data_IF_637731630954
#
_entry.id   IF_637731630954
#
_cell.length_a   1.000
_cell.length_b   1.000
_cell.length_c   1.000
_cell.angle_alpha   90.00
_cell.angle_beta   90.00
_cell.angle_gamma   90.00
#
_symmetry.space_group_name_H-M   'P 1'
#
loop_
_entity.id
_entity.type
_entity.pdbx_description
1 polymer ?
#
# COMPACT_ATOMS: atom_id res chain seq x y z
N UNK A 1 13.88 23.29 -1.04
CA UNK A 1 12.36 23.55 -1.86
C UNK A 1 11.70 22.85 -0.75
N UNK A 2 10.69 22.94 -0.36
CA UNK A 2 9.83 22.17 0.62
C UNK A 2 8.59 22.06 -0.45
N UNK A 3 8.08 20.81 -0.14
CA UNK A 3 6.65 20.25 -0.42
C UNK A 3 5.81 20.22 1.22
N UNK A 4 4.61 20.05 1.22
CA UNK A 4 3.95 20.01 2.59
C UNK A 4 2.65 18.40 2.34
N UNK A 5 3.15 17.64 3.69
CA UNK A 5 1.85 16.61 3.49
C UNK A 5 0.84 17.40 5.13
N UNK A 6 -0.15 17.04 4.24
CA UNK A 6 -1.60 17.54 5.06
C UNK A 6 -2.18 16.28 5.61
N UNK A 7 -2.52 16.02 6.80
CA UNK A 7 -3.24 15.30 7.43
C UNK A 7 -4.69 15.48 7.98
N UNK A 8 -5.52 14.30 7.71
CA UNK A 8 -6.84 14.73 8.78
C UNK A 8 -6.59 14.41 9.91
N UNK A 9 -7.74 15.65 10.19
CA UNK A 9 -7.26 15.97 12.02
C UNK A 9 -7.32 14.75 12.95
N UNK A 10 -7.85 13.65 12.29
CA UNK A 10 -8.25 12.60 13.28
C UNK A 10 -6.55 12.00 13.79
N UNK A 11 -5.67 12.25 12.68
CA UNK A 11 -4.09 11.91 13.01
C UNK A 11 -3.37 12.97 13.38
N UNK A 12 -1.87 12.92 13.61
CA UNK A 12 -1.36 13.83 13.97
C UNK A 12 0.61 12.84 13.95
N UNK A 13 1.32 13.81 14.00
CA UNK A 13 2.76 13.19 14.11
C UNK A 13 2.77 11.83 14.51
N UNK A 14 2.37 11.44 15.72
CA UNK A 14 2.60 10.24 16.18
C UNK A 14 2.30 8.58 15.07
N UNK A 15 1.47 9.03 14.32
CA UNK A 15 0.79 8.10 13.12
C UNK A 15 1.72 8.29 12.39
N UNK A 16 1.90 9.47 11.66
CA UNK A 16 3.20 9.71 10.49
C UNK A 16 3.91 9.24 11.23
N UNK A 17 4.90 9.10 12.12
CA UNK A 17 6.01 8.35 12.83
C UNK A 17 5.73 7.10 12.91
N UNK A 18 4.91 6.37 13.10
CA UNK A 18 4.55 4.82 13.14
C UNK A 18 4.59 4.64 11.68
N UNK A 19 3.91 5.20 10.31
CA UNK A 19 4.19 4.91 9.51
C UNK A 19 5.44 5.14 8.77
N UNK A 20 6.18 5.94 8.70
CA UNK A 20 7.13 6.73 8.39
C UNK A 20 8.17 5.47 8.84
N UNK A 21 7.87 4.89 9.54
CA UNK A 21 8.84 3.70 10.85
C UNK A 21 8.90 1.87 9.74
N UNK A 22 7.88 2.21 9.18
CA UNK A 22 7.30 1.00 7.98
C UNK A 22 8.46 1.10 7.04
N UNK A 23 8.55 1.88 6.39
CA UNK A 23 9.27 2.41 5.31
C UNK A 23 10.94 2.77 5.84
N UNK A 24 11.11 3.53 6.67
CA UNK A 24 12.06 3.80 7.62
C UNK A 24 12.66 3.50 8.88
N UNK A 25 13.24 2.18 8.72
CA UNK A 25 13.32 2.06 9.84
C UNK A 25 14.16 2.57 11.16
N UNK A 26 15.35 3.19 9.84
CA UNK A 26 16.17 4.03 11.13
C UNK A 26 16.28 5.21 11.18
N UNK A 27 14.77 5.78 10.96
CA UNK A 27 14.07 7.40 10.81
C UNK A 27 14.61 7.25 12.44
N UNK A 28 14.20 8.76 12.91
CA UNK A 28 14.12 9.47 14.12
C UNK A 28 13.51 10.53 14.49
N UNK A 29 12.52 10.66 15.07
CA UNK A 29 11.29 11.67 15.87
C UNK A 29 11.99 11.95 17.01
N UNK A 30 12.68 14.19 16.85
CA UNK A 30 13.13 14.53 17.90
C UNK A 30 11.76 16.17 17.41
N UNK A 31 11.26 16.09 18.96
CA UNK A 31 10.40 17.55 18.80
C UNK A 31 8.97 16.88 17.97
N UNK A 32 9.15 17.63 16.79
CA UNK A 32 8.36 17.97 15.91
C UNK A 32 9.47 17.51 14.19
N UNK A 33 10.18 17.29 14.54
CA UNK A 33 10.54 16.57 13.42
C UNK A 33 11.04 15.06 13.06
N UNK A 34 10.82 14.30 11.84
CA UNK A 34 10.94 12.94 11.61
C UNK A 34 12.01 13.29 10.76
N UNK A 35 13.27 12.77 11.06
CA UNK A 35 14.30 12.57 10.24
C UNK A 35 14.49 11.10 9.68
N UNK A 36 14.51 11.24 8.32
CA UNK A 36 14.15 10.16 7.61
C UNK A 36 15.60 9.68 7.01
N UNK A 37 16.46 10.30 6.42
CA UNK A 37 17.89 10.39 6.13
C UNK A 37 18.57 11.38 6.44
N UNK A 38 19.58 11.57 6.10
CA UNK A 38 20.60 12.39 6.18
C UNK A 38 20.08 13.86 5.39
N UNK A 39 19.53 13.91 4.38
CA UNK A 39 19.49 14.97 3.49
C UNK A 39 17.21 15.41 3.89
N UNK A 40 16.98 14.24 4.11
CA UNK A 40 15.11 14.17 3.79
C UNK A 40 14.95 14.28 5.61
N UNK A 41 14.14 15.40 5.99
CA UNK A 41 12.97 15.47 6.91
C UNK A 41 11.80 16.06 6.71
N UNK A 42 10.47 15.56 7.50
CA UNK A 42 9.33 15.70 8.04
C UNK A 42 9.70 16.78 8.81
N UNK A 43 8.92 18.11 9.06
CA UNK A 43 9.24 19.17 10.19
C UNK A 43 7.70 19.70 10.13
N UNK A 44 6.86 19.01 11.17
CA UNK A 44 5.51 19.27 11.74
C UNK A 44 4.64 20.42 12.44
N UNK A 45 4.11 21.15 11.99
CA UNK A 45 3.15 22.26 12.15
C UNK A 45 1.82 21.78 12.55
N UNK A 46 1.68 21.64 14.34
CA UNK A 46 0.54 21.16 14.99
C UNK A 46 -0.18 22.08 14.93
N UNK A 47 -0.62 23.42 14.35
CA UNK A 47 -1.39 24.21 14.70
C UNK A 47 -2.32 24.04 13.03
N UNK A 48 -1.70 23.50 11.81
CA UNK A 48 -2.39 22.78 10.61
C UNK A 48 -2.09 21.89 10.32
N UNK A 49 -1.99 21.11 11.03
CA UNK A 49 -2.00 19.58 10.72
C UNK A 49 -0.95 18.85 9.74
N UNK A 50 -0.09 19.22 9.51
CA UNK A 50 0.86 19.31 8.40
C UNK A 50 2.71 19.12 8.75
N UNK A 51 2.79 18.16 7.79
CA UNK A 51 4.51 18.36 7.64
C UNK A 51 5.21 19.23 6.34
N UNK A 52 5.81 19.56 6.59
CA UNK A 52 6.77 20.46 5.85
C UNK A 52 7.68 18.88 5.57
N UNK A 53 7.88 18.64 4.08
CA UNK A 53 8.88 17.84 3.61
C UNK A 53 10.44 18.52 3.27
N UNK A 54 11.53 18.76 3.84
CA UNK A 54 12.47 19.18 3.39
C UNK A 54 13.72 17.87 2.62
N UNK A 55 13.72 18.09 1.22
CA UNK A 55 14.33 16.86 0.52
C UNK A 55 14.85 17.57 -0.77
N UNK A 56 16.00 17.24 -1.11
CA UNK A 56 17.36 17.91 -2.10
C UNK A 56 16.56 18.17 -3.26
N UNK A 57 16.28 18.97 -4.04
CA UNK A 57 15.21 18.89 -5.44
C UNK A 57 16.67 17.49 -6.13
N UNK A 58 15.77 16.45 -6.87
CA UNK A 58 16.21 15.88 -8.08
C UNK A 58 15.11 15.67 -9.26
N UNK A 59 15.65 16.54 -10.20
CA UNK A 59 14.32 16.41 -11.29
C UNK A 59 14.33 16.03 -12.82
N UNK A 60 15.38 14.66 -12.67
CA UNK A 60 15.35 14.91 -14.05
C UNK A 60 14.62 13.30 -14.22
N UNK A 61 13.38 12.64 -13.66
CA UNK A 61 12.59 12.00 -13.96
C UNK A 61 12.06 12.08 -15.10
N UNK A 62 11.76 10.90 -16.18
CA UNK A 62 10.97 11.58 -17.45
C UNK A 62 9.80 11.04 -16.88
N UNK A 63 8.49 11.39 -17.95
CA UNK A 63 7.33 11.06 -17.56
C UNK A 63 7.17 9.77 -17.21
N UNK A 64 5.98 8.94 -16.78
CA UNK A 64 5.35 7.59 -16.85
C UNK A 64 5.26 7.01 -18.18
N UNK A 65 5.91 5.87 -18.37
CA UNK A 65 5.31 5.26 -18.96
C UNK A 65 4.14 4.41 -19.05
N UNK A 66 3.11 4.50 -17.63
CA UNK A 66 2.16 4.13 -17.70
C UNK A 66 1.27 5.32 -17.24
N UNK A 67 0.08 5.28 -17.07
CA UNK A 67 -0.61 5.91 -16.41
C UNK A 67 -0.38 6.48 -14.73
N UNK A 68 -0.32 7.49 -14.87
CA UNK A 68 0.34 8.17 -13.42
C UNK A 68 -0.74 7.92 -12.13
N UNK A 69 -1.09 7.31 -11.76
CA UNK A 69 -1.83 7.21 -10.72
C UNK A 69 -2.08 8.16 -9.44
N UNK A 70 -0.57 9.09 -9.46
CA UNK A 70 -0.46 10.06 -7.97
C UNK A 70 -0.37 11.59 -8.68
N UNK A 71 -0.57 11.68 -10.18
CA UNK A 71 -0.13 12.85 -10.61
C UNK A 71 1.23 13.93 -10.96
N UNK A 72 2.11 12.90 -10.51
CA UNK A 72 3.27 13.85 -10.78
C UNK A 72 3.93 14.45 -11.75
N UNK A 73 2.99 13.82 -13.56
CA UNK A 73 3.24 14.10 -14.69
C UNK A 73 2.83 15.87 -14.90
N UNK A 74 1.50 15.83 -14.17
CA UNK A 74 0.45 16.46 -14.21
C UNK A 74 1.45 17.84 -13.24
N UNK A 75 1.69 17.50 -12.07
CA UNK A 75 2.19 18.34 -11.02
C UNK A 75 3.81 18.99 -11.28
N UNK A 76 4.43 18.45 -12.21
CA UNK A 76 5.72 18.54 -12.76
C UNK A 76 5.52 18.58 -13.98
N UNK A 77 5.66 19.46 -15.14
CA UNK A 77 5.77 19.52 -16.56
C UNK A 77 7.35 19.72 -16.82
N UNK A 78 8.12 20.17 -15.74
CA UNK A 78 9.30 20.81 -16.17
C UNK A 78 10.34 19.48 -15.76
N UNK A 79 10.06 18.88 -14.92
CA UNK A 79 10.52 17.29 -14.57
C UNK A 79 10.21 16.58 -13.49
N UNK A 80 10.13 15.44 -13.83
CA UNK A 80 9.00 14.70 -12.74
C UNK A 80 10.52 14.30 -11.33
N UNK A 81 10.15 14.40 -10.12
CA UNK A 81 10.89 13.85 -9.15
C UNK A 81 11.63 12.58 -9.23
N UNK A 82 13.02 12.72 -8.82
CA UNK A 82 13.65 11.65 -8.73
C UNK A 82 14.41 11.13 -7.38
N UNK A 83 14.97 9.96 -7.69
CA UNK A 83 15.94 9.40 -6.14
C UNK A 83 15.32 9.98 -5.35
N UNK A 84 15.80 10.08 -4.21
CA UNK A 84 15.39 10.41 -2.82
C UNK A 84 13.98 11.32 -2.67
N UNK A 85 14.34 12.73 -3.88
CA UNK A 85 12.99 13.21 -4.10
C UNK A 85 11.63 12.71 -4.28
N UNK A 86 11.55 11.71 -5.55
CA UNK A 86 10.67 10.35 -5.52
C UNK A 86 10.05 9.93 -4.34
N UNK A 87 11.14 8.98 -3.92
CA UNK A 87 11.05 7.74 -2.79
C UNK A 87 10.01 8.38 -1.79
N UNK A 88 10.46 9.80 -0.86
CA UNK A 88 9.79 10.14 0.03
C UNK A 88 8.34 10.71 -0.39
N UNK A 89 8.10 11.62 -1.59
CA UNK A 89 7.26 11.88 -2.39
C UNK A 89 5.92 10.97 -2.41
N UNK A 90 6.77 9.41 -2.89
CA UNK A 90 5.47 8.59 -2.91
C UNK A 90 5.00 7.84 -1.75
N UNK A 91 6.18 7.77 -0.63
CA UNK A 91 5.83 7.62 0.51
C UNK A 91 4.70 8.57 1.44
N UNK A 92 5.02 9.71 1.17
CA UNK A 92 3.94 10.98 1.56
C UNK A 92 2.64 10.64 1.05
N UNK A 93 2.71 10.42 -0.39
CA UNK A 93 1.09 10.35 -0.80
C UNK A 93 0.44 9.00 -0.30
N UNK A 94 1.43 7.85 -0.37
CA UNK A 94 0.74 6.66 0.10
C UNK A 94 0.54 6.76 2.05
N UNK A 95 1.03 7.51 2.44
CA UNK A 95 0.82 8.08 4.03
C UNK A 95 -0.68 8.65 4.11
N UNK A 96 -0.74 10.06 3.04
CA UNK A 96 -2.21 10.36 3.49
C UNK A 96 -2.81 9.45 2.72
N UNK A 97 -3.07 8.42 1.55
CA UNK A 97 -4.27 7.42 1.24
C UNK A 97 -4.66 7.13 2.46
N UNK A 98 -3.79 6.87 3.15
CA UNK A 98 -3.77 5.87 4.23
C UNK A 98 -4.77 6.57 5.64
N UNK A 99 -3.87 7.79 6.15
CA UNK A 99 -4.19 8.57 7.26
C UNK A 99 -5.19 9.48 6.58
N UNK A 100 -5.94 9.62 5.11
CA UNK A 100 -6.51 10.80 4.36
C UNK A 100 -5.68 11.81 4.55
N UNK A 101 -6.04 12.75 3.78
CA UNK A 101 -5.23 14.03 3.51
C UNK A 101 -5.00 14.09 2.21
N UNK A 102 -3.65 14.91 1.63
CA UNK A 102 -3.34 15.19 0.52
C UNK A 102 -1.33 15.84 0.88
N UNK A 103 -1.12 15.88 -0.39
CA UNK A 103 0.56 16.72 -0.92
C UNK A 103 0.23 17.70 -1.21
N UNK A 104 0.26 18.86 -0.76
CA UNK A 104 1.00 19.77 -1.62
C UNK A 104 2.49 20.27 -2.01
N UNK A 105 2.41 20.08 -3.72
CA UNK A 105 4.15 20.07 -3.91
C UNK A 105 4.99 21.67 -3.91
N UNK A 106 6.00 21.44 -4.46
CA UNK A 106 6.44 22.98 -4.11
C UNK A 106 6.08 23.93 -5.58
N UNK A 107 5.70 23.01 -6.59
CA UNK A 107 4.60 23.98 -7.96
C UNK A 107 3.65 24.14 -7.36
N UNK A 108 3.37 24.06 -6.12
CA UNK A 108 1.75 23.74 -5.62
C UNK A 108 0.32 23.37 -6.18
N UNK A 109 0.77 22.29 -6.53
CA UNK A 109 -0.52 20.85 -7.22
C UNK A 109 -0.56 20.39 -5.89
N UNK A 110 -1.98 20.21 -5.88
CA UNK A 110 -2.13 19.00 -5.09
C UNK A 110 -2.55 17.66 -4.99
N UNK A 111 -2.22 16.86 -4.53
CA UNK A 111 -2.06 15.38 -4.97
C UNK A 111 -2.79 14.69 -3.62
N UNK A 112 -3.83 14.03 -3.85
CA UNK A 112 -4.98 13.62 -3.13
C UNK A 112 -5.34 12.10 -3.67
N UNK A 113 -4.41 10.74 -3.25
CA UNK A 113 -4.71 9.52 -3.54
C UNK A 113 -6.06 9.08 -3.14
N UNK A 114 -6.90 8.29 -4.04
CA UNK A 114 -8.00 7.91 -3.41
C UNK A 114 -7.64 6.59 -2.39
N UNK A 115 -8.39 7.13 -1.34
CA UNK A 115 -7.56 5.64 -0.15
C UNK A 115 -7.90 4.08 -0.42
N UNK A 116 -8.78 4.04 -1.56
CA UNK A 116 -8.90 2.54 -2.04
C UNK A 116 -8.56 2.53 -3.53
N UNK A 117 -7.62 3.27 -3.76
CA UNK A 117 -6.87 3.14 -5.20
C UNK A 117 -5.99 1.33 -4.76
N UNK A 118 -5.99 1.03 -5.93
CA UNK A 118 -5.10 -0.53 -6.08
C UNK A 118 -5.29 -1.57 -4.83
N UNK A 119 -6.91 -2.32 -4.41
CA UNK A 119 -7.24 -2.96 -3.79
C UNK A 119 -6.18 -4.20 -3.92
N UNK A 120 -5.25 -4.03 -2.56
CA UNK A 120 -4.26 -5.54 -2.39
C UNK A 120 -4.39 -5.41 -0.76
N UNK A 121 -4.38 -6.39 -0.46
CA UNK A 121 -3.74 -6.80 0.82
C UNK A 121 -2.71 -8.20 0.92
N UNK A 122 -1.53 -7.86 1.98
CA UNK A 122 -0.36 -8.90 1.77
C UNK A 122 -0.51 -9.50 3.16
N UNK A 123 -0.60 -10.56 3.52
CA UNK A 123 -0.40 -12.10 4.40
C UNK A 123 0.74 -12.06 4.58
N UNK A 124 1.65 -12.44 5.41
CA UNK A 124 3.08 -12.72 5.59
C UNK A 124 2.60 -13.67 6.74
N UNK A 125 2.90 -14.83 6.28
CA UNK A 125 3.21 -15.97 7.51
C UNK A 125 4.06 -16.74 7.31
N UNK A 126 4.33 -17.59 8.97
CA UNK A 126 5.65 -18.51 9.20
C UNK A 126 5.52 -19.86 8.33
N UNK A 127 4.11 -20.25 8.18
CA UNK A 127 4.41 -21.77 6.99
C UNK A 127 3.09 -21.42 6.19
N UNK A 128 3.21 -22.39 4.98
CA UNK A 128 2.90 -22.10 3.48
C UNK A 128 1.38 -23.21 4.20
N UNK A 129 0.40 -22.85 3.59
CA UNK A 129 -0.86 -23.24 3.77
C UNK A 129 -1.02 -24.36 2.32
N UNK A 130 -1.67 -25.72 2.22
CA UNK A 130 -1.99 -26.33 1.33
C UNK A 130 -2.95 -25.61 0.20
N UNK A 131 -2.97 -25.87 -0.91
CA UNK A 131 -4.17 -25.29 -1.76
C UNK A 131 -5.22 -25.47 -1.49
N UNK A 132 -5.33 -26.88 -1.18
CA UNK A 132 -6.97 -27.07 -0.64
C UNK A 132 -7.48 -26.22 0.54
N UNK A 133 -6.17 -26.33 1.31
CA UNK A 133 -6.83 -25.61 2.66
C UNK A 133 -7.20 -24.03 2.92
N UNK A 134 -6.30 -23.41 1.91
CA UNK A 134 -6.58 -21.59 1.16
C UNK A 134 -7.92 -21.76 0.90
N UNK A 135 -8.01 -22.74 -0.24
CA UNK A 135 -9.27 -22.72 -1.46
C UNK A 135 -10.81 -22.83 -0.33
N UNK A 136 -10.51 -23.55 1.08
CA UNK A 136 -12.01 -23.73 1.91
C UNK A 136 -11.95 -22.61 2.53
N UNK A 137 -10.79 -21.97 2.94
CA UNK A 137 -11.08 -20.42 3.50
C UNK A 137 -11.83 -19.56 2.36
N UNK A 138 -11.06 -19.24 1.13
CA UNK A 138 -11.40 -18.50 0.50
C UNK A 138 -12.95 -18.83 -0.15
N UNK A 139 -13.12 -20.22 -0.18
CA UNK A 139 -14.76 -20.17 -0.79
C UNK A 139 -15.77 -20.35 0.31
N UNK A 140 -15.33 -20.11 1.27
CA UNK A 140 -16.48 -19.44 2.91
C UNK A 140 -16.70 -17.40 2.59
N UNK A 141 -16.04 -16.74 1.71
CA UNK A 141 -16.53 -15.71 1.86
C UNK A 141 -17.09 -15.80 0.06
N UNK A 142 -16.30 -16.42 -1.01
CA UNK A 142 -16.62 -16.25 -2.41
C UNK A 142 -16.79 -17.59 -2.65
N UNK A 143 -17.79 -18.16 -2.64
CA UNK A 143 -17.70 -19.69 -2.84
C UNK A 143 -17.59 -20.17 -3.80
N UNK A 144 -17.58 -19.39 -4.98
CA UNK A 144 -17.45 -19.42 -6.36
C UNK A 144 -15.79 -19.81 -6.45
N UNK A 145 -15.12 -19.41 -5.73
CA UNK A 145 -13.84 -19.33 -6.24
C UNK A 145 -13.30 -20.81 -6.21
N UNK A 146 -12.22 -20.55 -7.43
CA UNK A 146 -11.28 -22.17 -7.79
C UNK A 146 -10.18 -21.77 -7.37
N UNK A 147 -9.25 -23.36 -7.41
CA UNK A 147 -7.46 -23.29 -7.67
C UNK A 147 -7.24 -22.78 -9.40
N UNK A 148 -6.51 -21.74 -9.52
CA UNK A 148 -6.20 -21.96 -10.89
C UNK A 148 -5.46 -23.42 -11.47
N UNK A 149 -5.85 -23.82 -12.82
CA UNK A 149 -4.89 -25.08 -12.57
C UNK A 149 -4.97 -26.49 -11.80
N UNK A 150 -3.62 -27.23 -11.62
CA UNK A 150 -3.77 -28.29 -10.64
C UNK A 150 -3.03 -28.50 -10.08
N UNK A 151 -2.01 -27.20 -8.86
CA UNK A 151 -1.07 -27.28 -8.49
C UNK A 151 -0.78 -28.17 -7.65
N UNK A 152 0.55 -28.99 -7.46
CA UNK A 152 0.55 -30.41 -6.68
C UNK A 152 0.98 -29.71 -5.39
N UNK A 153 1.18 -28.33 -5.07
CA UNK A 153 1.76 -27.94 -3.85
C UNK A 153 2.17 -26.20 -3.96
N UNK A 154 3.10 -25.84 -3.42
CA UNK A 154 3.48 -24.38 -3.41
C UNK A 154 4.37 -23.90 -4.63
N UNK A 155 4.04 -22.70 -5.28
CA UNK A 155 3.28 -21.75 -5.59
C UNK A 155 2.35 -22.35 -5.54
N UNK A 156 0.63 -21.40 -5.07
CA UNK A 156 -0.11 -21.83 -6.28
C UNK A 156 -1.37 -20.38 -6.06
N UNK A 157 -2.07 -20.34 -6.81
CA UNK A 157 -3.21 -19.07 -7.06
C UNK A 157 -5.08 -19.56 -7.13
N UNK A 158 -5.35 -19.04 -6.25
CA UNK A 158 -7.13 -18.63 -6.17
C UNK A 158 -7.38 -18.02 -7.30
N UNK A 159 -8.45 -18.15 -7.96
CA UNK A 159 -9.53 -17.17 -8.45
C UNK A 159 -10.91 -17.22 -7.64
N UNK A 160 -11.04 -15.79 -7.14
CA UNK A 160 -12.52 -15.21 -6.77
C UNK A 160 -13.78 -14.84 -7.44
N UNK A 161 -14.11 -15.21 -8.09
CA UNK A 161 -14.82 -14.01 -9.01
C UNK A 161 -15.80 -12.95 -7.58
N UNK A 162 -15.46 -11.45 -8.13
CA UNK A 162 -16.84 -10.55 -7.37
C UNK A 162 -17.47 -9.94 -8.45
N UNK A 163 -16.64 -9.21 -9.67
CA UNK A 163 -17.59 -8.60 -10.12
C UNK A 163 -17.79 -9.01 -11.76
N UNK A 164 -18.61 -9.12 -12.54
CA UNK A 164 -19.13 -9.41 -13.57
C UNK A 164 -17.36 -9.89 -14.53
N UNK A 165 -16.39 -8.95 -14.55
CA UNK A 165 -15.21 -7.91 -15.23
C UNK A 165 -13.94 -7.76 -14.33
N UNK A 166 -14.08 -8.74 -13.06
CA UNK A 166 -13.29 -8.54 -12.31
C UNK A 166 -12.86 -9.67 -11.43
N UNK A 167 -12.20 -10.28 -10.80
CA UNK A 167 -11.84 -11.49 -9.62
C UNK A 167 -11.06 -11.09 -9.01
N UNK A 168 -11.16 -10.93 -7.56
CA UNK A 168 -10.24 -11.28 -6.34
C UNK A 168 -9.11 -12.39 -6.69
N UNK A 169 -8.06 -12.03 -6.22
CA UNK A 169 -6.67 -12.75 -6.38
C UNK A 169 -5.98 -13.04 -5.44
N UNK A 170 -6.07 -14.35 -4.75
CA UNK A 170 -5.03 -15.20 -3.83
C UNK A 170 -3.77 -15.67 -4.71
N UNK A 171 -2.62 -15.30 -4.56
CA UNK A 171 -1.46 -15.75 -5.24
C UNK A 171 -0.27 -16.28 -3.69
N UNK A 172 -0.30 -17.13 -3.32
CA UNK A 172 0.54 -17.70 -2.79
C UNK A 172 1.89 -18.16 -2.75
N UNK A 173 2.61 -17.52 -2.91
CA UNK A 173 4.13 -17.33 -2.89
C UNK A 173 4.76 -17.32 -1.96
N UNK A 174 6.59 -17.45 -1.90
CA UNK A 174 7.40 -17.28 -0.90
C UNK A 174 7.54 -15.71 -0.75
N UNK A 175 7.86 -15.47 0.16
CA UNK A 175 8.32 -13.77 0.32
C UNK A 175 10.33 -13.73 0.17
N UNK A 176 10.19 -13.37 -1.55
CA UNK A 176 11.63 -12.70 -2.10
C UNK A 176 12.00 -11.61 -1.55
N UNK A 177 11.15 -10.57 -1.34
CA UNK A 177 11.81 -9.12 -1.22
C UNK A 177 11.30 -8.96 0.71
N UNK A 178 12.38 -8.06 1.13
CA UNK A 178 12.75 -7.50 2.34
C UNK A 178 11.82 -6.32 2.49
N UNK A 179 11.30 -6.60 3.40
CA UNK A 179 9.95 -5.87 4.10
C UNK A 179 10.50 -4.64 4.93
N UNK A 180 10.49 -3.64 5.16
CA UNK A 180 11.67 -2.92 6.08
C UNK A 180 10.85 -3.09 7.57
N UNK A 181 9.56 -3.27 7.52
CA UNK A 181 8.42 -2.92 8.44
C UNK A 181 8.82 -4.24 9.29
N UNK A 182 9.27 -5.66 8.70
CA UNK A 182 9.17 -6.74 9.31
C UNK A 182 10.71 -7.37 9.14
N UNK A 183 11.47 -7.05 8.27
CA UNK A 183 12.86 -7.54 8.11
C UNK A 183 13.64 -8.01 9.26
N UNK A 184 13.57 -7.37 10.36
CA UNK A 184 13.83 -7.98 11.68
C UNK A 184 13.50 -9.58 11.85
N UNK A 185 12.48 -9.59 12.02
CA UNK A 185 11.93 -11.11 12.43
C UNK A 185 12.59 -12.27 11.71
N UNK A 186 12.86 -13.33 12.85
CA UNK A 186 13.61 -14.31 12.48
C UNK A 186 12.96 -15.28 11.15
N UNK A 187 11.82 -15.61 11.34
CA UNK A 187 11.27 -16.58 11.17
C UNK A 187 11.21 -16.01 9.18
N UNK A 188 10.99 -14.77 9.52
CA UNK A 188 11.05 -13.57 7.42
C UNK A 188 11.86 -14.08 7.05
N UNK A 189 13.23 -13.74 7.75
CA UNK A 189 14.44 -14.16 6.53
C UNK A 189 14.75 -15.12 6.35
N UNK A 190 13.94 -16.53 6.96
CA UNK A 190 14.15 -18.03 7.05
C UNK A 190 13.30 -17.88 5.72
N UNK A 191 12.25 -17.34 4.90
CA UNK A 191 11.53 -17.74 3.74
C UNK A 191 10.25 -17.84 4.17
N UNK A 192 9.09 -16.55 4.41
CA UNK A 192 8.31 -16.44 5.15
C UNK A 192 6.99 -17.25 3.93
N UNK A 193 5.98 -17.81 3.91
CA UNK A 193 4.93 -17.35 3.02
C UNK A 193 4.13 -16.23 3.31
N UNK A 194 4.19 -15.55 1.45
CA UNK A 194 3.40 -14.58 1.39
C UNK A 194 1.93 -14.77 0.07
N UNK A 195 0.98 -14.50 1.13
CA UNK A 195 -0.44 -14.49 0.20
C UNK A 195 -0.48 -13.09 -0.01
N UNK A 196 -0.81 -13.02 -1.31
CA UNK A 196 -0.84 -11.62 -2.26
C UNK A 196 -2.26 -11.90 -2.44
N UNK A 197 -4.09 -10.90 -1.69
CA UNK A 197 -4.67 -11.02 -2.02
C UNK A 197 -4.83 -9.81 -3.07
N UNK A 198 -5.68 -9.63 -3.80
CA UNK A 198 -5.39 -8.74 -4.87
C UNK A 198 -6.79 -8.59 -5.86
N UNK A 199 -7.08 -7.38 -6.15
CA UNK A 199 -8.37 -6.97 -6.85
C UNK A 199 -7.78 -7.53 -8.19
N UNK A 200 -8.20 -8.14 -9.51
CA UNK A 200 -7.68 -8.45 -10.63
C UNK A 200 -9.08 -8.02 -11.87
N UNK A 201 -9.05 -6.42 -12.09
CA UNK A 201 -9.95 -6.22 -13.37
C UNK A 201 -9.52 -7.02 -14.76
N UNK A 202 -10.79 -7.04 -15.29
CA UNK A 202 -10.38 -7.33 -16.92
C UNK A 202 -9.47 -6.14 -17.51
N UNK A 203 -9.17 -5.05 -17.29
CA UNK A 203 -8.45 -3.88 -17.21
C UNK A 203 -7.76 -3.55 -16.50
N UNK A 204 -6.94 -3.75 -16.41
CA UNK A 204 -5.55 -3.02 -15.35
C UNK A 204 -5.67 -2.10 -15.34
N UNK A 205 -5.64 -0.89 -16.08
CA UNK A 205 -5.55 0.73 -16.19
C UNK A 205 -6.62 1.17 -15.07
N UNK A 206 -7.98 0.40 -14.85
CA UNK A 206 -8.65 1.11 -14.06
C UNK A 206 -8.63 1.04 -12.92
N UNK A 207 -7.52 -0.15 -12.10
CA UNK A 207 -6.40 0.41 -11.14
C UNK A 207 -5.75 1.76 -10.58
N UNK A 208 -6.05 2.18 -11.89
CA UNK A 208 -4.89 3.59 -11.72
C UNK A 208 -5.55 4.90 -12.18
N UNK A 209 -6.12 5.96 -11.41
CA UNK A 209 -6.71 6.91 -12.08
C UNK A 209 -6.31 8.19 -10.81
N UNK A 210 -5.65 8.97 -12.00
CA UNK A 210 -5.67 10.58 -10.73
C UNK A 210 -6.49 10.91 -10.09
N UNK A 211 -7.71 11.53 -10.57
CA UNK A 211 -9.23 11.63 -10.41
C UNK A 211 -10.23 10.46 -10.65
N UNK A 212 -10.62 9.49 -9.96
CA UNK A 212 -11.42 8.77 -9.97
C UNK A 212 -12.87 9.24 -10.13
N UNK A 213 -13.92 8.32 -10.90
CA UNK A 213 -15.17 8.53 -11.14
C UNK A 213 -15.91 8.00 -9.63
N UNK A 214 -17.00 7.92 -9.37
CA UNK A 214 -17.89 7.77 -8.01
C UNK A 214 -18.24 6.11 -8.49
N UNK A 215 -18.96 6.03 -9.40
CA UNK A 215 -18.52 4.16 -9.45
C UNK A 215 -17.69 3.67 -9.64
N UNK A 216 -16.27 4.01 -9.84
CA UNK A 216 -14.81 3.40 -9.71
C UNK A 216 -14.59 3.20 -8.40
N UNK A 217 -14.99 4.46 -7.75
CA UNK A 217 -14.58 4.50 -6.33
C UNK A 217 -15.72 3.62 -5.15
N UNK A 218 -16.70 3.40 -5.67
CA UNK A 218 -17.27 2.59 -5.10
C UNK A 218 -17.12 1.10 -5.59
N UNK A 219 -16.45 0.88 -6.68
CA UNK A 219 -16.02 -0.24 -7.01
C UNK A 219 -14.60 -0.77 -6.36
N UNK A 220 -13.61 -0.17 -6.07
CA UNK A 220 -12.56 -0.48 -5.71
C UNK A 220 -12.64 -0.39 -3.64
N UNK A 221 -13.62 0.61 -3.17
CA UNK A 221 -14.17 0.58 -1.96
C UNK A 221 -14.70 -1.29 -1.86
N UNK A 222 -15.78 -1.31 -2.73
CA UNK A 222 -16.03 -3.27 -2.55
C UNK A 222 -15.19 -4.00 -3.03
N UNK A 223 -14.40 -4.02 -3.65
CA UNK A 223 -13.20 -4.86 -3.85
C UNK A 223 -12.23 -4.48 -2.68
N UNK A 224 -12.12 -3.73 -2.12
CA UNK A 224 -10.90 -3.75 -0.89
C UNK A 224 -11.51 -4.29 0.33
N UNK A 225 -13.11 -4.10 0.30
CA UNK A 225 -13.58 -4.87 1.67
C UNK A 225 -13.55 -6.63 1.60
N UNK A 226 -13.68 -6.88 0.30
CA UNK A 226 -13.19 -8.58 -0.46
C UNK A 226 -11.74 -8.86 0.32
N UNK A 227 -11.02 -7.96 -0.27
CA UNK A 227 -9.59 -8.36 -0.08
C UNK A 227 -9.26 -8.52 1.67
N UNK A 228 -9.48 -7.51 2.30
CA UNK A 228 -9.80 -7.88 3.41
C UNK A 228 -10.61 -8.65 4.63
N UNK A 229 -11.67 -9.13 3.96
CA UNK A 229 -12.29 -9.92 4.22
C UNK A 229 -11.38 -11.80 4.66
N UNK A 230 -10.86 -11.75 2.70
CA UNK A 230 -9.76 -12.71 2.80
C UNK A 230 -8.60 -12.89 3.02
N UNK A 231 -7.96 -11.42 3.07
CA UNK A 231 -6.72 -11.54 4.66
C UNK A 231 -6.97 -11.90 5.79
N UNK A 232 -8.32 -11.05 6.17
CA UNK A 232 -8.17 -11.59 7.64
C UNK A 232 -8.30 -12.93 7.82
N UNK A 233 -9.69 -13.77 7.36
CA UNK A 233 -9.85 -15.47 7.35
C UNK A 233 -8.41 -16.04 6.58
N UNK A 234 -7.62 -15.52 5.91
CA UNK A 234 -6.31 -16.09 5.61
C UNK A 234 -5.35 -15.97 7.32
N UNK A 235 -5.60 -14.52 7.82
CA UNK A 235 -4.67 -14.38 8.74
C UNK A 235 -5.32 -15.05 10.02
N UNK A 236 -6.36 -15.12 10.81
CA UNK A 236 -7.04 -15.89 11.32
C UNK A 236 -6.78 -17.37 11.42
N UNK A 237 -6.49 -18.09 10.57
CA UNK A 237 -5.72 -19.39 10.34
C UNK A 237 -4.35 -19.45 10.71
N UNK A 238 -3.54 -18.69 10.12
CA UNK A 238 -1.98 -18.77 9.96
C UNK A 238 -1.52 -17.44 10.87
N UNK A 239 -2.05 -16.17 11.83
CA UNK A 239 -1.37 -15.60 12.26
C UNK A 239 -0.28 -14.21 11.21
N UNK A 240 0.73 -14.13 12.18
CA UNK A 240 1.99 -13.23 11.22
C UNK A 240 1.58 -11.78 11.13
N UNK A 241 1.65 -10.69 9.92
CA UNK A 241 1.56 -9.59 9.54
C UNK A 241 0.35 -9.90 8.53
N UNK A 242 -0.01 -8.62 8.39
CA UNK A 242 -1.15 -8.08 7.25
C UNK A 242 -0.21 -6.55 6.72
N UNK A 243 0.03 -6.46 5.73
CA UNK A 243 0.39 -5.43 5.15
C UNK A 243 -0.84 -4.49 3.95
N UNK A 244 -0.66 -3.48 3.94
CA UNK A 244 -1.38 -3.57 2.29
C UNK A 244 -0.38 -3.33 1.08
N UNK A 245 -0.72 -2.82 -0.20
CA UNK A 245 -0.24 -2.51 -1.22
C UNK A 245 1.27 -2.17 -1.05
N UNK A 246 1.63 -1.14 -0.27
CA UNK A 246 2.68 -0.48 -0.05
C UNK A 246 3.54 -1.05 0.99
N UNK A 247 3.51 -1.95 1.29
CA UNK A 247 4.33 -3.13 2.30
C UNK A 247 3.73 -1.85 3.83
N UNK A 248 2.86 -0.95 4.08
CA UNK A 248 2.68 -0.81 5.57
C UNK A 248 1.92 -1.93 6.14
N UNK A 249 2.14 -1.68 7.53
CA UNK A 249 1.63 -2.74 8.63
C UNK A 249 -0.16 -2.42 8.90
N UNK A 250 -0.83 -3.50 8.58
CA UNK A 250 -2.32 -3.27 8.91
C UNK A 250 -2.30 -4.16 10.10
N UNK A 251 -3.42 -3.17 11.28
CA UNK A 251 -3.89 -4.14 12.84
C UNK A 251 -4.57 -5.15 11.32
N UNK A 252 -4.85 -6.06 11.71
CA UNK A 252 -5.82 -7.59 11.17
C UNK A 252 -7.34 -7.27 12.11
N UNK A 253 -6.82 -6.57 13.22
CA UNK A 253 -8.79 -6.07 13.75
C UNK A 253 -8.95 -5.03 13.38
N UNK A 254 -8.54 -4.20 12.54
CA UNK A 254 -9.44 -3.34 11.90
C UNK A 254 -10.00 -3.69 10.31
N UNK A 255 -9.65 -4.90 9.67
CA UNK A 255 -9.64 -6.01 8.66
C UNK A 255 -11.50 -5.94 8.89
N UNK A 256 -12.26 -5.63 7.92
CA UNK A 256 -13.50 -5.91 8.02
C UNK A 256 -14.23 -7.21 7.85
#
# INVERSE_FOLDING_TARGET
>A
MTHTLVLDRSYGLDDLFALTLNRYPLARKKKKTIRVSDTTSLVWNPSANEATIEVPMHRDGGPSEIPDGFGFDTAFPNGVPAGEEREILEFALNAVRRLGGKVVTDTGHELAPHQFMQPSLHVIAAYELAPKDLLEIVQKIVKESELVGEPEGFPYMISAPIFAHADLVVEATTLEEDIPAIEHVEWVKEGAALYTVAYRPDDPSSLVAENPEKPQIREWREAYLGCSAVARAIWDETGGFVLDYENFLVNPNELF
#
